data_IF_496709969502
#
_entry.id   IF_496709969502
#
_cell.length_a   1.000
_cell.length_b   1.000
_cell.length_c   1.000
_cell.angle_alpha   90.00
_cell.angle_beta   90.00
_cell.angle_gamma   90.00
#
_symmetry.space_group_name_H-M   'P 1'
#
loop_
_entity.id
_entity.type
_entity.pdbx_description
1 polymer ?
#
# COMPACT_ATOMS: atom_id res chain seq x y z
N UNK A 1 -12.62 -2.28 9.99
CA UNK A 1 -12.22 -1.79 8.49
C UNK A 1 -10.95 -2.01 8.24
N UNK A 2 -9.92 -1.44 7.41
CA UNK A 2 -8.62 -1.90 7.31
C UNK A 2 -7.50 -0.19 7.13
N UNK A 3 -8.23 0.09 6.22
CA UNK A 3 -7.93 1.86 5.92
C UNK A 3 -8.83 2.34 5.58
N UNK A 4 -8.88 3.86 5.85
CA UNK A 4 -9.51 4.88 5.38
C UNK A 4 -8.50 6.12 4.71
N UNK A 5 -9.73 6.64 3.71
CA UNK A 5 -9.47 7.47 3.03
C UNK A 5 -10.24 8.67 3.02
N UNK A 6 -9.67 9.77 2.86
CA UNK A 6 -10.62 11.15 2.62
C UNK A 6 -9.83 12.13 1.74
N UNK A 7 -10.95 12.54 0.86
CA UNK A 7 -10.61 13.51 0.08
C UNK A 7 -11.39 14.73 0.35
N UNK A 8 -10.89 16.03 0.72
CA UNK A 8 -12.52 16.62 1.26
C UNK A 8 -12.95 16.54 1.75
N UNK A 9 -14.58 16.30 1.71
CA UNK A 9 -15.68 16.06 2.33
C UNK A 9 -15.92 14.21 2.46
N UNK A 10 -15.65 13.73 1.28
CA UNK A 10 -16.00 12.09 1.42
C UNK A 10 -15.05 11.40 1.85
N UNK A 11 -15.39 10.43 2.64
CA UNK A 11 -14.54 9.50 3.51
C UNK A 11 -14.85 8.17 2.68
N UNK A 12 -14.21 7.42 2.50
CA UNK A 12 -13.82 5.57 1.74
C UNK A 12 -13.34 4.80 3.20
N UNK A 13 -13.82 3.78 4.03
CA UNK A 13 -13.02 2.89 4.35
C UNK A 13 -13.36 1.27 3.44
N UNK A 14 -12.33 0.47 3.93
CA UNK A 14 -11.71 -0.09 2.90
C UNK A 14 -11.52 -1.60 3.80
N UNK A 15 -12.46 -2.80 3.93
CA UNK A 15 -11.94 -3.97 4.45
C UNK A 15 -10.99 -4.88 4.10
N UNK A 16 -10.41 -4.90 2.83
CA UNK A 16 -9.47 -6.04 2.21
C UNK A 16 -7.95 -5.78 2.98
N UNK A 17 -7.42 -6.88 2.85
CA UNK A 17 -6.34 -6.83 3.68
C UNK A 17 -4.98 -6.97 2.22
N UNK A 18 -3.64 -5.74 2.66
CA UNK A 18 -2.93 -5.79 2.13
C UNK A 18 -2.87 -4.31 1.11
N UNK A 19 -2.91 -4.54 -0.22
CA UNK A 19 -2.81 -3.54 -0.71
C UNK A 19 -4.25 -3.84 -1.93
N UNK A 20 -4.87 -4.91 -2.17
CA UNK A 20 -5.87 -4.95 -2.66
C UNK A 20 -6.64 -3.69 -2.71
N UNK A 21 -7.15 -3.52 -1.95
CA UNK A 21 -7.96 -2.06 -1.82
C UNK A 21 -7.57 -0.81 -2.77
N UNK A 22 -6.14 -0.66 -2.33
CA UNK A 22 -5.35 0.10 -2.81
C UNK A 22 -5.49 0.36 -4.32
N UNK A 23 -4.93 -1.38 -4.91
CA UNK A 23 -4.81 -1.63 -6.28
C UNK A 23 -6.25 -1.06 -7.12
N UNK A 24 -7.01 -1.71 -6.49
CA UNK A 24 -8.59 -1.54 -7.28
C UNK A 24 -8.97 0.00 -7.36
N UNK A 25 -8.59 0.66 -6.24
CA UNK A 25 -8.78 2.28 -6.36
C UNK A 25 -8.11 2.96 -7.47
N UNK A 26 -6.97 2.57 -7.39
CA UNK A 26 -6.06 3.06 -8.17
C UNK A 26 -6.47 3.11 -9.34
N UNK A 27 -7.03 1.82 -9.93
CA UNK A 27 -7.38 1.64 -11.65
C UNK A 27 -9.04 1.91 -11.85
N UNK A 28 -9.67 1.92 -10.57
CA UNK A 28 -11.39 2.61 -10.54
C UNK A 28 -11.68 4.35 -10.79
N UNK A 29 -10.54 4.46 -9.52
CA UNK A 29 -11.26 6.04 -9.59
C UNK A 29 -9.65 6.77 -8.67
N UNK A 30 -8.40 7.06 -9.68
CA UNK A 30 -7.63 7.67 -9.68
C UNK A 30 -7.54 8.65 -8.71
N UNK A 31 -8.54 9.61 -9.51
CA UNK A 31 -8.41 10.89 -8.83
C UNK A 31 -9.34 11.23 -7.82
N UNK A 32 -9.86 9.97 -7.27
CA UNK A 32 -10.28 10.64 -5.59
C UNK A 32 -8.71 10.09 -4.25
N UNK A 33 -8.11 9.60 -5.48
CA UNK A 33 -6.54 9.41 -3.95
C UNK A 33 -5.88 10.94 -4.58
N UNK A 34 -6.06 11.94 -5.54
CA UNK A 34 -5.13 13.00 -5.57
C UNK A 34 -5.31 13.51 -4.47
N UNK A 35 -3.83 14.32 -3.76
CA UNK A 35 -4.54 15.22 -2.57
C UNK A 35 -5.18 14.66 -1.45
N UNK A 36 -5.33 12.81 -1.39
CA UNK A 36 -6.27 12.47 -0.51
C UNK A 36 -5.51 12.64 0.63
N UNK A 37 -5.79 11.83 2.20
CA UNK A 37 -5.61 11.48 3.33
C UNK A 37 -5.46 10.05 3.76
N UNK A 38 -4.76 9.26 3.81
CA UNK A 38 -5.30 7.83 4.02
C UNK A 38 -4.56 7.50 5.82
N UNK A 39 -5.10 6.72 6.36
CA UNK A 39 -4.92 5.67 7.45
C UNK A 39 -5.02 4.78 7.58
N UNK A 40 -4.16 4.21 7.58
CA UNK A 40 -4.13 2.68 7.40
C UNK A 40 -3.45 1.81 8.48
N UNK A 41 -3.98 0.44 8.97
CA UNK A 41 -3.17 -0.22 9.92
C UNK A 41 -1.35 -0.78 9.53
N UNK A 42 -1.12 -1.37 8.52
CA UNK A 42 -0.09 -1.75 8.17
C UNK A 42 1.09 -1.20 6.57
N UNK A 43 1.91 -0.58 6.60
CA UNK A 43 2.06 -0.12 5.19
C UNK A 43 3.68 -0.68 4.99
N UNK A 44 3.06 -1.18 4.04
CA UNK A 44 4.78 -2.01 3.20
C UNK A 44 4.81 -1.15 1.97
N UNK A 45 5.73 -1.55 1.17
CA UNK A 45 7.01 -0.61 0.11
C UNK A 45 5.61 -0.44 -0.69
N UNK A 46 5.22 -2.05 -1.37
CA UNK A 46 3.91 -1.66 -2.17
C UNK A 46 2.91 -0.90 -1.95
N UNK A 47 2.24 -0.78 -1.00
CA UNK A 47 1.39 0.14 -0.86
C UNK A 47 1.73 1.75 -0.47
N UNK A 48 2.98 1.60 -0.23
CA UNK A 48 3.91 3.16 -0.65
C UNK A 48 3.89 3.16 -1.85
N UNK A 49 4.12 2.62 -2.49
CA UNK A 49 3.93 2.63 -4.38
C UNK A 49 3.24 3.19 -4.69
N UNK A 50 1.40 2.41 -4.19
CA UNK A 50 0.43 3.15 -5.06
C UNK A 50 -0.13 4.27 -4.41
N UNK A 51 0.42 4.59 -3.24
CA UNK A 51 0.02 5.83 -2.56
C UNK A 51 0.88 6.87 -3.14
N UNK A 52 1.89 6.59 -3.66
CA UNK A 52 2.83 7.64 -4.52
C UNK A 52 1.90 7.87 -5.73
N UNK A 53 1.82 6.58 -6.77
CA UNK A 53 0.90 6.74 -7.67
C UNK A 53 -0.09 7.24 -7.97
N UNK A 54 -0.83 7.11 -6.51
CA UNK A 54 -2.17 7.99 -6.90
C UNK A 54 -1.94 9.26 -6.29
N UNK A 55 -0.90 9.98 -6.41
CA UNK A 55 -0.84 11.48 -5.67
C UNK A 55 -1.31 11.60 -4.37
N UNK A 56 -1.36 11.01 -3.42
CA UNK A 56 -1.82 11.17 -1.91
C UNK A 56 -0.67 12.30 -1.50
N UNK A 57 -1.21 13.04 -0.26
CA UNK A 57 -0.88 14.24 0.48
C UNK A 57 -0.50 13.78 1.70
N UNK A 58 -1.27 12.80 2.18
CA UNK A 58 -1.12 12.84 3.98
C UNK A 58 -1.42 11.23 3.86
N UNK A 59 -0.27 11.04 4.63
CA UNK A 59 -0.65 9.24 5.11
C UNK A 59 -0.30 8.82 6.62
N UNK A 60 -1.10 8.53 7.23
CA UNK A 60 -0.90 8.12 8.45
C UNK A 60 -0.46 6.25 8.80
N UNK A 61 0.22 5.70 9.61
CA UNK A 61 -0.06 3.91 9.47
C UNK A 61 0.02 3.73 11.57
N UNK A 62 -0.84 2.79 11.45
CA UNK A 62 -0.23 2.26 13.02
C UNK A 62 1.41 1.32 12.94
N UNK A 63 1.41 0.65 12.06
CA UNK A 63 2.91 0.32 11.06
C UNK A 63 3.09 0.55 10.11
N UNK A 64 4.58 1.07 10.28
CA UNK A 64 5.15 1.54 8.61
C UNK A 64 6.50 0.24 8.43
N UNK A 65 6.76 0.13 7.63
CA UNK A 65 8.41 -0.50 7.11
C UNK A 65 9.23 0.51 6.84
N UNK A 66 10.32 0.52 7.34
CA UNK A 66 11.56 1.46 6.74
C UNK A 66 11.75 2.09 5.60
N UNK A 67 11.37 0.97 4.59
CA UNK A 67 11.52 1.58 2.98
C UNK A 67 10.41 1.98 2.83
N UNK A 68 9.04 1.41 3.45
CA UNK A 68 7.51 2.40 2.75
C UNK A 68 8.56 3.94 3.16
N UNK A 69 8.44 4.09 4.26
CA UNK A 69 8.52 5.28 4.98
C UNK A 69 9.35 5.92 4.07
N UNK A 70 10.80 5.61 3.95
CA UNK A 70 11.73 6.11 3.29
C UNK A 70 11.27 6.38 1.63
N UNK A 71 10.28 5.82 1.02
CA UNK A 71 9.90 5.88 -0.43
C UNK A 71 9.03 7.56 0.05
N UNK A 72 8.06 7.01 0.84
CA UNK A 72 6.92 8.03 1.16
C UNK A 72 7.70 9.55 0.91
N UNK A 73 8.70 9.22 2.17
CA UNK A 73 9.51 10.62 2.46
C UNK A 73 9.98 11.10 1.01
N UNK A 74 11.21 10.26 0.30
CA UNK A 74 11.56 10.75 -0.54
C UNK A 74 10.59 11.50 -1.95
N UNK A 75 9.43 11.07 -1.82
CA UNK A 75 8.07 11.33 -2.42
C UNK A 75 7.84 12.68 -2.37
N UNK A 76 7.88 13.26 -0.67
CA UNK A 76 7.29 14.67 -0.74
C UNK A 76 6.34 13.98 0.18
N UNK A 77 5.54 13.28 0.37
CA UNK A 77 4.47 12.71 1.14
C UNK A 77 4.71 13.03 2.36
N UNK A 78 3.60 13.81 3.52
CA UNK A 78 3.63 13.87 4.66
C UNK A 78 3.07 12.45 5.07
N UNK A 79 3.88 12.13 5.95
CA UNK A 79 4.12 10.71 6.81
C UNK A 79 4.01 10.24 8.26
N UNK A 80 3.00 10.44 8.66
CA UNK A 80 2.91 10.13 10.45
C UNK A 80 2.98 8.36 10.62
N UNK A 81 3.57 7.59 12.23
CA UNK A 81 3.31 6.69 11.99
C UNK A 81 3.17 6.46 13.78
N UNK A 82 3.18 5.38 14.45
CA UNK A 82 3.17 4.87 15.31
C UNK A 82 3.89 4.17 15.91
N UNK A 83 4.28 3.19 14.88
CA UNK A 83 5.25 2.41 14.75
C UNK A 83 6.33 2.04 13.46
N UNK A 84 7.50 2.18 13.78
CA UNK A 84 8.35 1.80 12.54
C UNK A 84 9.08 0.49 12.50
N UNK A 85 8.84 -0.35 11.35
CA UNK A 85 9.67 -1.57 11.82
C UNK A 85 10.17 -1.77 9.95
N UNK A 86 11.87 -3.03 10.47
CA UNK A 86 12.60 -2.68 9.08
C UNK A 86 11.83 -3.23 8.16
N UNK A 87 11.16 -4.41 8.49
CA UNK A 87 10.04 -5.15 6.93
C UNK A 87 8.80 -5.52 7.77
N UNK A 88 7.64 -5.78 6.84
CA UNK A 88 6.59 -5.99 7.09
C UNK A 88 6.58 -7.42 6.78
N UNK A 89 6.18 -8.08 7.97
CA UNK A 89 6.37 -9.40 8.18
C UNK A 89 4.88 -10.43 7.71
N UNK A 90 4.98 -11.54 7.23
CA UNK A 90 3.84 -12.25 6.66
C UNK A 90 3.07 -12.71 7.88
N UNK A 91 1.92 -13.16 7.94
CA UNK A 91 1.15 -13.54 8.52
C UNK A 91 0.95 -14.78 9.70
N UNK A 92 1.80 -15.97 9.02
CA UNK A 92 3.05 -17.04 9.50
C UNK A 92 4.14 -16.93 10.54
N UNK A 93 4.65 -15.11 10.22
CA UNK A 93 5.90 -14.94 11.31
C UNK A 93 7.02 -15.62 10.36
N UNK A 94 6.61 -16.27 9.75
CA UNK A 94 8.27 -16.70 9.23
C UNK A 94 9.20 -16.14 7.93
N UNK A 95 8.62 -14.44 7.58
CA UNK A 95 9.74 -14.05 7.16
C UNK A 95 9.10 -12.90 6.27
N UNK A 96 9.42 -11.80 5.34
CA UNK A 96 9.12 -11.12 5.19
C UNK A 96 7.55 -11.24 4.24
N UNK A 97 6.45 -9.91 4.22
CA UNK A 97 5.43 -10.34 3.59
C UNK A 97 5.84 -10.07 1.84
N UNK A 98 5.50 -11.23 0.95
CA UNK A 98 6.04 -11.31 -0.34
C UNK A 98 6.16 -10.41 -1.15
N UNK A 99 4.60 -9.65 -1.12
CA UNK A 99 4.85 -8.19 -1.63
C UNK A 99 6.33 -7.57 -1.50
N UNK A 100 6.38 -7.10 -0.20
CA UNK A 100 7.49 -6.18 0.45
C UNK A 100 8.91 -7.22 0.22
N UNK A 101 8.98 -8.23 0.01
CA UNK A 101 10.04 -9.01 -0.97
C UNK A 101 10.28 -8.72 -2.21
N UNK A 102 9.23 -8.48 -2.87
CA UNK A 102 9.02 -8.05 -4.48
C UNK A 102 9.29 -6.97 -4.59
N UNK A 103 9.28 -6.09 -3.78
CA UNK A 103 9.31 -4.66 -4.10
C UNK A 103 10.97 -4.23 -3.80
N UNK A 104 11.55 -4.64 -2.61
CA UNK A 104 12.61 -4.16 -2.01
C UNK A 104 13.69 -3.80 -2.40
N UNK A 105 13.83 -4.69 -3.55
CA UNK A 105 15.28 -3.92 -4.40
C UNK A 105 14.85 -3.06 -6.15
N UNK A 106 13.31 -2.47 -5.72
CA UNK A 106 13.21 -1.85 -6.82
C UNK A 106 13.27 -0.52 -6.10
N UNK A 107 13.99 0.51 -7.45
CA UNK A 107 13.90 2.24 -6.26
C UNK A 107 12.70 2.72 -7.46
N UNK A 108 12.46 2.96 -8.31
CA UNK A 108 10.93 3.50 -8.72
C UNK A 108 9.72 2.68 -8.51
N UNK A 109 8.69 3.79 -8.41
CA UNK A 109 7.16 3.53 -7.99
C UNK A 109 6.85 2.58 -9.92
N UNK A 110 7.21 3.10 -10.88
CA UNK A 110 7.01 2.76 -11.80
C UNK A 110 7.42 1.30 -12.31
N UNK A 111 8.39 1.00 -11.71
CA UNK A 111 8.99 -0.48 -11.18
C UNK A 111 8.19 -0.77 -10.81
N UNK A 112 7.50 -0.68 -9.58
CA UNK A 112 6.92 -1.43 -8.66
C UNK A 112 5.53 -1.74 -8.84
N UNK A 113 4.67 -1.17 -9.89
CA UNK A 113 3.12 -1.04 -10.31
C UNK A 113 3.37 -2.45 -11.32
N UNK A 114 4.12 -2.83 -12.10
CA UNK A 114 3.89 -4.03 -12.23
C UNK A 114 4.28 -5.33 -11.64
N UNK A 115 4.45 -5.34 -10.72
CA UNK A 115 4.82 -6.27 -10.23
C UNK A 115 4.20 -6.38 -9.05
N UNK A 116 2.82 -5.10 -8.46
CA UNK A 116 2.10 -5.23 -7.42
C UNK A 116 0.71 -5.54 -8.25
N UNK A 117 0.88 -5.48 -9.48
CA UNK A 117 -0.15 -5.59 -10.32
C UNK A 117 -0.50 -7.51 -10.48
N UNK A 118 0.74 -7.90 -11.03
CA UNK A 118 1.40 -9.70 -10.63
C UNK A 118 1.12 -10.09 -9.27
N UNK A 119 1.13 -9.51 -8.31
CA UNK A 119 0.53 -9.86 -6.92
C UNK A 119 -0.41 -10.01 -7.04
N UNK A 120 -1.65 -9.14 -7.45
CA UNK A 120 -2.72 -9.00 -6.86
C UNK A 120 -3.42 -10.06 -7.97
N UNK A 121 -2.69 -10.03 -8.95
CA UNK A 121 -3.33 -10.71 -10.06
C UNK A 121 -3.42 -12.96 -9.67
N UNK A 122 -2.24 -12.70 -9.43
CA UNK A 122 -1.81 -14.38 -8.57
C UNK A 122 -2.68 -14.90 -7.33
N UNK A 123 -3.04 -13.70 -6.29
CA UNK A 123 -4.17 -13.95 -5.42
C UNK A 123 -5.31 -14.02 -5.44
N UNK A 124 -5.95 -13.45 -6.70
CA UNK A 124 -7.00 -13.57 -7.19
C UNK A 124 -6.79 -15.07 -8.23
N UNK A 125 -6.48 -15.40 -8.66
CA UNK A 125 -6.16 -17.02 -9.50
C UNK A 125 -6.26 -17.42 -8.60
N UNK A 126 -5.67 -17.55 -7.33
CA UNK A 126 -5.32 -18.70 -6.21
C UNK A 126 -6.73 -18.99 -5.88
N UNK A 127 -7.45 -17.44 -5.18
CA UNK A 127 -8.84 -17.41 -4.44
C UNK A 127 -10.28 -18.25 -5.58
N UNK A 128 -9.59 -18.51 -7.25
CA UNK A 128 -10.85 -18.32 -7.70
C UNK A 128 -10.75 -20.07 -8.32
N UNK A 129 -9.23 -20.85 -7.80
CA UNK A 129 -8.87 -22.17 -8.13
C UNK A 129 -9.99 -23.04 -7.05
N UNK A 130 -10.67 -23.91 -7.98
CA UNK A 130 -11.49 -25.21 -7.09
C UNK A 130 -10.75 -25.77 -5.83
N UNK A 131 -9.44 -25.74 -5.68
CA UNK A 131 -8.93 -26.23 -4.69
C UNK A 131 -7.66 -25.47 -4.35
#
# INVERSE_FOLDING_TARGET
>A
YSCGIKNRTEIRTFTQRGVADLYDLYQSDPAFMKGASIADKVIGKGAAALMVLGGMRTVYADIISTPALTLLRHEGIETTFAKEVPHIINRDKTGWCPLETACDKLESVTEMYPVIQNFIKNIRSKKNQPF
#
